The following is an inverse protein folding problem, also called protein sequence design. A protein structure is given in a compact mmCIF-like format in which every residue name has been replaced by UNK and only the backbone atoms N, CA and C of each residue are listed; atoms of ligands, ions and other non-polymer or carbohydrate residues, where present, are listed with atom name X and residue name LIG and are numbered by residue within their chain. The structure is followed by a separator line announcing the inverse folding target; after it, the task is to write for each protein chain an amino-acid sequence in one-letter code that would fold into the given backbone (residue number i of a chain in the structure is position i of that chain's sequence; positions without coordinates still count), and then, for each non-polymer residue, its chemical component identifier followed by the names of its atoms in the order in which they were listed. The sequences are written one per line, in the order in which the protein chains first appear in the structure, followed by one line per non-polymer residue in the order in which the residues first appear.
data_IF_507985343615
#
_entry.id   IF_507985343615
#
_cell.length_a   1.000
_cell.length_b   1.000
_cell.length_c   1.000
_cell.angle_alpha   90.00
_cell.angle_beta   90.00
_cell.angle_gamma   90.00
#
_symmetry.space_group_name_H-M   'P 1'
#
loop_
_entity.id
_entity.type
_entity.pdbx_description
1 polymer ?
#
# COMPACT_ATOMS: atom_id res chain seq x y z
N UNK A 1 16.45 -4.83 -27.41
CA UNK A 1 16.11 -3.63 -27.13
C UNK A 1 15.22 -4.38 -25.99
N UNK A 2 15.43 -3.29 -25.02
CA UNK A 2 14.82 -3.49 -23.45
C UNK A 2 13.27 -3.37 -23.30
N UNK A 3 12.76 -3.82 -22.71
CA UNK A 3 11.29 -4.54 -23.02
C UNK A 3 10.70 -4.05 -21.49
N UNK A 4 11.33 -4.38 -20.75
CA UNK A 4 10.52 -4.18 -19.39
C UNK A 4 11.63 -3.09 -18.51
N UNK A 5 11.36 -1.98 -17.98
CA UNK A 5 12.14 -1.64 -16.49
C UNK A 5 11.94 -1.70 -15.19
N UNK A 6 12.29 -2.39 -14.29
CA UNK A 6 12.22 -2.86 -13.25
C UNK A 6 12.80 -1.85 -11.89
N UNK A 7 11.99 -1.05 -11.57
CA UNK A 7 12.21 -0.17 -10.61
C UNK A 7 12.59 -0.56 -8.98
N UNK A 8 13.81 -0.20 -8.42
CA UNK A 8 13.56 -0.47 -6.61
C UNK A 8 14.02 0.23 -6.29
N UNK A 9 13.27 1.34 -5.03
CA UNK A 9 13.43 2.14 -4.14
C UNK A 9 14.10 1.36 -3.24
N UNK A 10 15.74 1.56 -2.97
CA UNK A 10 16.11 1.10 -1.90
C UNK A 10 16.82 2.18 -0.78
N UNK A 11 16.14 2.02 0.34
CA UNK A 11 16.43 2.64 1.72
C UNK A 11 16.72 1.81 2.90
N UNK A 12 17.82 1.66 3.96
CA UNK A 12 18.43 0.75 4.55
C UNK A 12 17.80 -0.61 4.67
N UNK A 13 17.69 -1.05 2.93
CA UNK A 13 17.16 -2.56 3.20
C UNK A 13 18.35 -3.75 3.78
N UNK A 14 19.66 -2.94 3.82
CA UNK A 14 20.85 -4.39 4.67
C UNK A 14 20.28 -5.79 3.97
N UNK A 15 20.76 -6.59 4.23
CA UNK A 15 20.83 -8.16 3.81
C UNK A 15 19.73 -8.85 2.81
N UNK A 16 18.57 -7.78 3.07
CA UNK A 16 17.24 -8.39 2.43
C UNK A 16 17.56 -7.78 1.22
N UNK A 17 18.63 -7.12 0.48
CA UNK A 17 18.22 -6.51 -0.68
C UNK A 17 19.18 -7.33 -1.40
N UNK A 18 19.98 -8.13 -1.21
CA UNK A 18 20.57 -9.10 -1.87
C UNK A 18 19.79 -9.93 -2.29
N UNK A 19 19.04 -10.84 -1.83
CA UNK A 19 17.86 -11.60 -2.25
C UNK A 19 17.14 -10.97 -3.23
N UNK A 20 16.35 -9.88 -3.08
CA UNK A 20 15.59 -8.98 -4.32
C UNK A 20 16.29 -9.23 -5.42
N UNK A 21 17.97 -8.27 -5.19
CA UNK A 21 18.55 -8.45 -6.68
C UNK A 21 18.58 -9.21 -7.27
N UNK A 22 19.10 -10.56 -6.88
CA UNK A 22 19.49 -12.05 -6.90
C UNK A 22 18.01 -12.34 -7.82
N UNK A 23 16.69 -12.58 -7.51
CA UNK A 23 15.93 -12.26 -8.13
C UNK A 23 15.30 -12.37 -9.71
N UNK A 24 15.63 -10.65 -9.22
CA UNK A 24 15.90 -10.36 -10.76
C UNK A 24 17.06 -10.68 -11.82
N UNK A 25 17.87 -10.41 -10.84
CA UNK A 25 19.17 -11.26 -11.95
C UNK A 25 19.01 -12.54 -12.62
N UNK A 26 17.95 -13.77 -11.91
CA UNK A 26 17.81 -14.60 -12.23
C UNK A 26 16.65 -14.86 -13.12
N UNK A 27 16.03 -13.67 -13.62
CA UNK A 27 14.48 -13.39 -14.35
C UNK A 27 14.79 -14.80 -15.77
N UNK A 28 13.83 -15.27 -15.84
CA UNK A 28 13.88 -16.04 -17.71
C UNK A 28 13.86 -14.85 -18.74
N UNK A 29 13.21 -13.80 -19.00
CA UNK A 29 13.07 -12.77 -19.81
C UNK A 29 14.67 -11.91 -19.45
N UNK A 30 15.09 -11.77 -20.63
CA UNK A 30 16.59 -11.13 -20.72
C UNK A 30 16.93 -9.28 -20.77
N UNK A 31 15.30 -9.06 -21.79
CA UNK A 31 15.31 -7.73 -22.33
C UNK A 31 14.56 -6.91 -21.09
N UNK A 32 15.57 -6.70 -20.23
CA UNK A 32 15.16 -6.14 -18.37
C UNK A 32 16.26 -5.27 -18.30
N UNK A 33 15.66 -4.37 -17.57
CA UNK A 33 16.98 -3.07 -17.12
C UNK A 33 16.42 -3.20 -15.55
N UNK A 34 17.44 -3.50 -14.47
CA UNK A 34 17.06 -2.98 -13.41
C UNK A 34 17.27 -1.57 -12.84
N UNK A 35 16.67 -0.45 -12.16
CA UNK A 35 17.10 0.59 -11.59
C UNK A 35 16.65 0.34 -9.95
N UNK A 36 18.01 0.58 -9.79
CA UNK A 36 17.83 0.42 -7.96
C UNK A 36 17.93 2.20 -7.91
N UNK A 37 17.14 2.58 -7.31
CA UNK A 37 17.03 3.87 -6.76
C UNK A 37 17.32 4.02 -5.14
N UNK A 38 18.44 4.26 -4.67
CA UNK A 38 18.96 4.90 -3.38
C UNK A 38 18.59 6.06 -3.02
N UNK A 39 18.26 5.97 -1.83
CA UNK A 39 17.16 6.64 -1.48
C UNK A 39 18.02 7.20 -0.36
N UNK A 40 18.82 7.70 0.22
CA UNK A 40 19.99 8.21 0.70
C UNK A 40 20.47 7.22 1.89
N UNK A 41 20.41 5.74 1.63
CA UNK A 41 20.93 4.95 2.26
C UNK A 41 22.10 5.25 3.30
N UNK A 42 22.15 4.33 4.60
CA UNK A 42 23.10 5.24 5.50
C UNK A 42 23.92 3.87 6.32
N UNK A 43 23.21 2.51 5.84
CA UNK A 43 23.48 1.53 5.76
C UNK A 43 24.33 0.44 4.68
N UNK A 44 24.83 -0.41 4.27
CA UNK A 44 25.61 -1.28 3.41
C UNK A 44 24.81 -1.18 2.24
N UNK A 45 23.39 -0.70 1.80
CA UNK A 45 22.78 -0.89 0.91
C UNK A 45 22.96 -0.15 -0.20
N UNK A 46 23.42 0.89 -0.41
CA UNK A 46 24.38 1.37 -1.65
C UNK A 46 25.60 0.51 -1.78
N UNK A 47 26.21 0.28 -1.03
CA UNK A 47 27.58 -0.96 -1.72
C UNK A 47 27.03 -2.45 -2.05
N UNK A 48 25.85 -3.17 -1.75
CA UNK A 48 25.26 -4.21 -2.08
C UNK A 48 24.66 -3.75 -3.92
N UNK A 49 24.53 -2.50 -3.79
CA UNK A 49 23.84 -1.92 -5.22
C UNK A 49 24.88 -1.80 -6.27
N UNK A 50 26.08 -1.69 -5.46
CA UNK A 50 27.21 -0.93 -6.45
C UNK A 50 27.93 -2.71 -6.77
N UNK A 51 28.12 -3.24 -5.39
CA UNK A 51 28.67 -4.95 -5.89
C UNK A 51 27.78 -6.01 -7.58
N UNK A 52 26.17 -5.33 -7.34
CA UNK A 52 25.87 -6.34 -8.44
C UNK A 52 25.84 -5.01 -9.47
N UNK A 53 25.85 -4.19 -9.62
CA UNK A 53 26.07 -3.41 -10.82
C UNK A 53 27.27 -3.64 -11.47
N UNK A 54 28.24 -4.44 -11.15
CA UNK A 54 29.35 -4.39 -11.44
C UNK A 54 29.57 -5.91 -12.40
N UNK A 55 28.26 -6.77 -11.89
CA UNK A 55 28.19 -8.37 -12.18
C UNK A 55 27.26 -8.36 -13.34
N UNK A 56 26.04 -7.50 -13.52
CA UNK A 56 25.47 -7.83 -14.14
C UNK A 56 24.96 -6.18 -15.12
N UNK A 57 25.20 -6.02 -16.46
CA UNK A 57 24.99 -4.70 -17.16
C UNK A 57 23.82 -4.00 -17.15
N UNK A 58 22.56 -4.99 -17.10
CA UNK A 58 21.37 -4.02 -16.83
C UNK A 58 20.76 -3.75 -15.76
N UNK A 59 22.27 -3.56 -14.50
CA UNK A 59 21.82 -2.90 -13.45
C UNK A 59 22.20 -1.31 -13.72
N UNK A 60 21.05 -0.47 -13.27
CA UNK A 60 21.55 0.62 -13.32
C UNK A 60 21.21 1.35 -12.26
N UNK A 61 22.02 2.46 -11.41
CA UNK A 61 22.06 2.56 -9.88
C UNK A 61 21.93 4.49 -9.62
N UNK A 62 20.73 4.61 -8.93
CA UNK A 62 20.47 6.10 -9.39
C UNK A 62 20.88 6.54 -8.17
N UNK A 63 21.53 7.54 -7.09
CA UNK A 63 21.90 7.83 -5.78
C UNK A 63 21.25 9.10 -5.57
N UNK A 64 20.50 9.20 -4.77
CA UNK A 64 19.51 10.59 -4.33
C UNK A 64 19.89 10.93 -2.70
N UNK A 65 19.61 11.44 -2.46
CA UNK A 65 19.11 12.44 -1.04
C UNK A 65 18.19 11.72 -0.43
N UNK A 66 17.81 11.24 0.68
CA UNK A 66 16.18 10.58 1.06
C UNK A 66 15.02 11.36 1.08
N UNK A 67 14.59 11.10 0.28
CA UNK A 67 12.74 12.06 -0.40
C UNK A 67 11.83 11.26 0.02
N UNK A 68 12.15 9.97 0.39
CA UNK A 68 10.68 9.35 0.79
C UNK A 68 9.89 8.24 -0.94
N UNK A 69 9.53 7.13 -0.39
CA UNK A 69 9.19 6.07 -1.17
C UNK A 69 8.79 6.54 -2.30
N UNK A 70 7.48 7.27 -3.11
CA UNK A 70 6.98 7.59 -4.15
C UNK A 70 7.94 8.48 -5.06
N UNK A 71 8.63 9.05 -4.49
CA UNK A 71 10.05 10.34 -5.25
C UNK A 71 11.12 9.34 -5.91
N UNK A 72 10.80 8.66 -4.65
CA UNK A 72 12.30 7.68 -5.33
C UNK A 72 11.84 6.51 -6.56
N UNK A 73 10.39 6.01 -5.96
CA UNK A 73 9.95 5.43 -7.48
C UNK A 73 9.71 6.23 -8.61
N UNK A 74 9.16 7.46 -8.69
CA UNK A 74 9.18 8.60 -9.92
C UNK A 74 10.44 8.45 -10.11
N UNK A 75 11.17 8.83 -9.47
CA UNK A 75 13.11 8.89 -10.03
C UNK A 75 13.23 7.85 -10.99
N UNK A 76 13.01 6.67 -10.56
CA UNK A 76 13.05 5.26 -11.53
C UNK A 76 12.43 5.20 -12.71
N UNK A 77 11.09 5.58 -12.65
CA UNK A 77 10.21 5.98 -13.53
C UNK A 77 10.65 7.00 -14.67
N UNK A 78 11.15 8.12 -14.30
CA UNK A 78 11.84 8.86 -15.67
C UNK A 78 13.02 8.26 -16.44
N UNK A 79 13.96 7.84 -15.33
CA UNK A 79 14.31 7.17 -15.86
C UNK A 79 14.93 5.75 -16.57
N UNK A 80 14.07 5.07 -16.58
CA UNK A 80 13.41 3.97 -17.49
C UNK A 80 13.35 3.88 -18.84
N UNK A 81 13.76 3.32 -19.56
CA UNK A 81 14.22 3.17 -20.94
C UNK A 81 12.44 2.72 -21.88
N UNK A 82 12.25 1.83 -21.09
CA UNK A 82 10.75 0.74 -21.81
C UNK A 82 9.93 1.89 -21.51
N UNK A 83 8.90 1.63 -22.36
CA UNK A 83 7.36 1.97 -22.08
C UNK A 83 6.32 1.05 -20.87
N UNK A 84 7.04 -0.48 -20.22
CA UNK A 84 5.98 -0.90 -19.38
C UNK A 84 7.81 -0.93 -18.07
N UNK A 85 6.98 -0.60 -17.02
CA UNK A 85 7.42 -0.61 -15.28
C UNK A 85 6.90 -1.27 -14.50
N UNK A 86 7.99 -2.15 -13.99
CA UNK A 86 7.13 -2.92 -12.50
C UNK A 86 8.32 -2.56 -11.81
N UNK A 87 7.37 -2.30 -10.50
CA UNK A 87 8.14 -2.16 -9.26
C UNK A 87 8.42 -3.10 -8.51
N UNK A 88 9.54 -2.95 -7.60
CA UNK A 88 10.15 -4.09 -6.59
C UNK A 88 10.17 -3.68 -5.67
N UNK A 89 10.10 -3.79 -4.20
CA UNK A 89 10.44 -3.75 -3.12
C UNK A 89 11.57 -3.96 -2.33
N UNK A 90 12.39 -3.59 -1.61
CA UNK A 90 14.05 -3.92 -1.65
C UNK A 90 13.93 -5.17 -0.81
N UNK A 91 13.48 -5.70 0.12
CA UNK A 91 12.78 -6.34 1.22
C UNK A 91 12.35 -7.67 0.80
N UNK A 92 11.69 -7.41 -0.36
CA UNK A 92 11.07 -8.42 -0.65
C UNK A 92 11.91 -9.47 -2.24
N UNK A 93 10.83 -10.22 -2.77
CA UNK A 93 12.09 -10.73 -4.18
C UNK A 93 10.46 -11.43 -4.97
N UNK A 94 10.93 -11.81 -6.26
CA UNK A 94 9.85 -12.18 -7.32
C UNK A 94 10.34 -13.45 -7.91
N UNK A 95 9.15 -14.03 -8.17
CA UNK A 95 9.23 -15.54 -8.82
C UNK A 95 9.90 -15.29 -10.05
N UNK A 96 10.46 -16.38 -10.45
CA UNK A 96 11.22 -16.63 -11.64
C UNK A 96 10.62 -16.17 -12.78
N UNK A 97 9.58 -16.08 -13.34
CA UNK A 97 8.96 -16.11 -14.36
C UNK A 97 8.09 -15.30 -14.63
N UNK A 98 7.78 -13.99 -13.48
CA UNK A 98 6.87 -13.32 -13.15
C UNK A 98 7.42 -11.95 -14.88
N UNK A 99 8.43 -11.31 -15.05
CA UNK A 99 8.64 -10.94 -16.12
C UNK A 99 7.98 -11.26 -17.56
N UNK A 100 8.28 -12.27 -17.75
CA UNK A 100 7.95 -13.03 -18.76
C UNK A 100 6.26 -12.89 -18.52
N UNK A 101 5.77 -13.44 -17.71
CA UNK A 101 4.20 -13.48 -17.55
C UNK A 101 3.24 -12.19 -17.16
N UNK A 102 4.13 -11.18 -16.97
CA UNK A 102 3.26 -10.05 -17.07
C UNK A 102 3.09 -9.42 -18.57
N UNK A 103 4.97 -9.00 -18.88
CA UNK A 103 4.85 -8.43 -20.11
C UNK A 103 3.91 -9.86 -21.04
N UNK A 104 3.82 -10.91 -21.27
CA UNK A 104 2.84 -11.36 -21.91
C UNK A 104 1.44 -11.05 -22.27
N UNK A 105 0.87 -10.89 -21.01
CA UNK A 105 -0.60 -10.48 -20.99
C UNK A 105 -0.65 -8.95 -21.26
N UNK A 106 0.66 -8.14 -20.82
CA UNK A 106 0.25 -6.42 -21.52
C UNK A 106 0.40 -6.49 -22.67
N UNK A 107 1.26 -7.27 -23.60
CA UNK A 107 1.32 -7.28 -25.01
C UNK A 107 0.04 -8.23 -25.66
N UNK A 108 -0.42 -9.24 -25.52
CA UNK A 108 -1.17 -10.36 -25.71
C UNK A 108 -2.89 -9.22 -25.98
N UNK A 109 -2.91 -8.52 -24.44
CA UNK A 109 -4.37 -7.81 -24.64
C UNK A 109 -4.24 -6.38 -24.62
N UNK A 110 -2.82 -6.09 -24.82
CA UNK A 110 -2.75 -4.66 -25.02
C UNK A 110 -3.29 -3.82 -23.86
N UNK A 111 -2.75 -4.22 -23.02
CA UNK A 111 -2.91 -3.15 -21.20
C UNK A 111 -2.28 -2.64 -21.04
N UNK A 112 -3.21 -1.49 -20.07
CA UNK A 112 -2.72 -0.64 -19.68
C UNK A 112 -1.98 -1.13 -17.89
N UNK A 113 -2.49 -1.57 -17.49
CA UNK A 113 -1.84 -2.30 -16.50
C UNK A 113 -2.21 -3.71 -16.10
N UNK A 114 -1.26 -4.63 -16.23
CA UNK A 114 -0.89 -6.33 -15.53
C UNK A 114 -1.10 -6.08 -13.76
N UNK A 115 -1.72 -7.32 -13.56
CA UNK A 115 -1.92 -7.17 -12.01
C UNK A 115 -1.58 -8.41 -11.63
N UNK A 116 -0.64 -9.73 -10.54
CA UNK A 116 -0.39 -10.74 -10.25
C UNK A 116 -1.01 -10.47 -8.87
N UNK A 117 -1.03 -11.52 -8.26
CA UNK A 117 -1.48 -12.26 -7.27
C UNK A 117 0.12 -12.39 -6.23
N UNK A 118 0.09 -11.97 -5.03
CA UNK A 118 0.90 -11.85 -4.11
C UNK A 118 1.08 -13.28 -3.19
N UNK A 119 2.26 -13.59 -2.80
CA UNK A 119 2.62 -14.37 -1.67
C UNK A 119 2.97 -13.60 -0.88
N UNK A 120 2.40 -13.81 0.93
CA UNK A 120 2.49 -13.34 1.97
C UNK A 120 3.15 -14.36 2.94
N UNK A 121 4.99 -13.88 2.81
CA UNK A 121 5.73 -14.67 3.88
C UNK A 121 6.45 -14.34 4.82
N UNK A 122 6.31 -15.25 5.83
CA UNK A 122 6.70 -14.95 7.63
C UNK A 122 7.76 -15.76 7.43
N UNK A 123 9.35 -14.68 8.35
CA UNK A 123 10.68 -15.18 8.23
C UNK A 123 11.36 -15.40 7.15
N UNK A 124 12.72 -15.30 7.29
CA UNK A 124 13.84 -15.50 5.97
C UNK A 124 13.77 -16.96 5.04
N UNK A 125 13.20 -17.81 5.73
CA UNK A 125 13.07 -18.95 5.34
C UNK A 125 12.32 -19.58 4.18
N UNK A 126 11.31 -19.06 4.54
CA UNK A 126 9.95 -19.02 3.58
C UNK A 126 8.64 -20.32 4.36
N UNK A 127 8.62 -20.26 5.42
CA UNK A 127 8.52 -21.44 6.11
C UNK A 127 6.72 -21.60 6.07
N UNK A 128 6.49 -19.73 5.75
CA UNK A 128 4.51 -20.04 5.41
C UNK A 128 4.95 -19.34 4.14
N UNK A 129 3.99 -19.45 3.14
CA UNK A 129 3.58 -18.89 2.07
C UNK A 129 1.68 -18.62 1.64
N UNK A 130 1.69 -17.94 2.29
CA UNK A 130 -0.21 -17.67 1.75
C UNK A 130 -0.47 -16.65 0.79
N UNK A 131 -1.29 -17.32 -0.48
CA UNK A 131 -1.61 -16.42 -1.18
C UNK A 131 -2.74 -15.73 -0.44
N UNK A 132 -2.59 -14.14 -1.60
CA UNK A 132 -3.94 -13.37 -1.40
C UNK A 132 -5.30 -13.78 -1.53
N UNK A 133 -5.99 -13.97 -1.08
CA UNK A 133 -7.58 -14.97 -1.16
C UNK A 133 -8.66 -13.57 -1.82
N UNK A 134 -8.28 -12.75 -2.23
CA UNK A 134 -8.83 -11.59 -3.08
C UNK A 134 -9.79 -12.83 -4.05
N UNK A 135 -10.98 -12.69 -4.77
CA UNK A 135 -11.67 -12.58 -5.64
C UNK A 135 -11.09 -12.24 -7.31
N UNK A 136 -10.54 -10.89 -7.20
CA UNK A 136 -10.02 -10.39 -8.09
C UNK A 136 -8.64 -11.49 -8.56
N UNK A 137 -8.36 -12.25 -8.11
CA UNK A 137 -7.25 -13.43 -8.59
C UNK A 137 -7.82 -15.01 -8.55
N UNK A 138 -8.83 -15.43 -8.78
CA UNK A 138 -9.57 -16.21 -8.40
C UNK A 138 -9.43 -16.90 -10.04
N UNK A 139 -9.26 -16.17 -10.96
CA UNK A 139 -9.14 -16.72 -12.53
C UNK A 139 -8.35 -15.70 -13.26
N UNK A 140 -7.85 -15.39 -14.28
CA UNK A 140 -7.58 -14.12 -15.38
C UNK A 140 -8.84 -13.39 -15.76
N UNK A 141 -8.79 -12.31 -15.73
CA UNK A 141 -10.12 -11.49 -15.96
C UNK A 141 -9.26 -9.86 -16.65
N UNK A 142 -9.82 -9.68 -17.72
CA UNK A 142 -9.26 -8.61 -18.43
C UNK A 142 -10.57 -7.70 -18.10
N UNK A 143 -10.40 -6.98 -17.51
CA UNK A 143 -11.40 -5.46 -16.83
C UNK A 143 -11.15 -4.42 -18.46
N UNK A 144 -12.28 -3.35 -19.07
CA UNK A 144 -12.20 -2.89 -19.99
C UNK A 144 -12.43 -1.15 -19.01
N UNK A 145 -12.54 -0.22 -19.72
CA UNK A 145 -12.79 0.95 -19.48
C UNK A 145 -13.62 1.52 -18.02
N UNK A 146 -14.79 1.11 -18.11
CA UNK A 146 -15.74 1.25 -17.44
C UNK A 146 -16.01 0.11 -16.20
N UNK A 147 -15.55 -0.95 -16.78
CA UNK A 147 -15.15 -2.05 -15.51
C UNK A 147 -13.93 -1.90 -14.54
N UNK A 148 -13.02 -1.07 -15.11
CA UNK A 148 -11.51 -0.73 -14.55
C UNK A 148 -12.34 0.40 -13.41
N UNK A 149 -12.81 1.49 -13.56
CA UNK A 149 -13.74 2.44 -13.19
C UNK A 149 -14.46 1.56 -11.99
N UNK A 150 -15.32 0.86 -12.06
CA UNK A 150 -16.60 0.49 -11.08
C UNK A 150 -16.18 -0.87 -10.46
N UNK A 151 -15.21 -1.49 -10.69
CA UNK A 151 -14.94 -2.55 -10.34
C UNK A 151 -13.57 -2.55 -9.38
N UNK A 152 -12.69 -2.45 -10.04
CA UNK A 152 -10.90 -1.82 -9.57
C UNK A 152 -11.01 -0.57 -8.44
N UNK A 153 -10.73 0.76 -9.80
CA UNK A 153 -10.93 2.17 -8.92
C UNK A 153 -12.14 1.97 -7.45
N UNK A 154 -13.44 1.74 -7.81
CA UNK A 154 -14.81 1.65 -6.81
C UNK A 154 -13.95 0.93 -5.74
N UNK A 155 -13.11 -0.52 -5.77
CA UNK A 155 -12.87 -1.20 -4.69
C UNK A 155 -12.10 -0.30 -3.42
N UNK A 156 -11.23 0.80 -4.04
CA UNK A 156 -11.26 1.79 -3.08
C UNK A 156 -11.64 2.29 -2.05
N UNK A 157 -12.70 2.10 -1.91
CA UNK A 157 -14.15 2.78 -1.27
C UNK A 157 -14.36 2.07 -0.20
N UNK A 158 -14.06 0.92 -0.55
CA UNK A 158 -15.05 -0.19 0.30
C UNK A 158 -13.95 -1.47 1.12
N UNK A 159 -13.04 -0.63 1.57
CA UNK A 159 -11.89 -1.40 2.23
C UNK A 159 -10.64 -2.76 1.58
N UNK A 160 -10.79 -1.72 -0.02
CA UNK A 160 -9.56 -2.47 -0.81
C UNK A 160 -9.09 -3.52 -0.87
N UNK A 161 -10.50 -4.60 -1.23
CA UNK A 161 -10.32 -5.95 -1.71
C UNK A 161 -9.67 -6.11 -3.01
N UNK A 162 -9.31 -5.11 -3.98
CA UNK A 162 -8.23 -5.10 -4.57
C UNK A 162 -6.97 -4.20 -4.17
N UNK A 163 -5.59 -5.17 -4.73
CA UNK A 163 -4.50 -4.78 -3.82
C UNK A 163 -4.26 -3.09 -3.87
N UNK A 164 -3.43 -2.02 -2.91
CA UNK A 164 -3.17 -1.08 -2.85
C UNK A 164 -1.32 -0.66 -3.11
N UNK A 165 -0.82 -1.94 -3.22
CA UNK A 165 0.14 -1.78 -3.09
C UNK A 165 0.72 -1.79 -4.77
N UNK A 166 1.89 -1.00 -4.65
CA UNK A 166 2.72 -0.32 -6.31
C UNK A 166 3.10 -1.82 -6.75
N UNK A 167 3.67 -2.97 -6.16
CA UNK A 167 4.27 -3.72 -6.38
C UNK A 167 3.54 -4.78 -6.88
N UNK A 168 4.18 -5.93 -7.75
CA UNK A 168 2.93 -6.91 -8.12
C UNK A 168 2.14 -6.21 -9.83
N UNK A 169 2.43 -5.48 -9.91
CA UNK A 169 2.08 -4.45 -11.50
C UNK A 169 2.82 -3.98 -12.23
N UNK A 170 2.51 -4.62 -13.73
CA UNK A 170 3.40 -3.73 -15.04
C UNK A 170 2.37 -2.71 -15.32
N UNK A 171 3.16 -1.51 -15.45
CA UNK A 171 2.56 -0.21 -15.69
C UNK A 171 2.70 -0.11 -17.01
N UNK A 172 1.96 0.89 -17.80
CA UNK A 172 2.91 1.81 -18.80
C UNK A 172 3.28 2.77 -18.28
N UNK A 173 4.19 3.09 -18.84
CA UNK A 173 5.19 4.55 -18.34
C UNK A 173 4.16 5.60 -17.91
N UNK A 174 3.68 5.87 -19.03
CA UNK A 174 2.84 7.55 -19.40
C UNK A 174 2.17 7.53 -18.17
N UNK A 175 1.52 5.99 -17.78
CA UNK A 175 0.17 6.48 -16.53
C UNK A 175 0.92 6.68 -15.12
N UNK A 176 2.03 6.15 -15.08
CA UNK A 176 2.74 6.56 -14.22
C UNK A 176 3.48 7.75 -14.11
N UNK A 177 3.50 8.63 -14.85
CA UNK A 177 4.58 9.94 -15.36
C UNK A 177 3.19 10.73 -14.83
N UNK A 178 1.91 10.55 -15.33
CA UNK A 178 0.73 11.16 -15.79
C UNK A 178 0.05 11.30 -14.30
N UNK A 179 -0.11 10.45 -13.21
CA UNK A 179 -0.59 10.10 -11.70
C UNK A 179 0.14 11.01 -10.91
N UNK A 180 0.00 10.95 -9.75
CA UNK A 180 0.49 11.68 -8.67
C UNK A 180 -0.24 12.75 -8.22
N UNK A 181 -1.45 13.39 -8.32
CA UNK A 181 -1.78 14.57 -7.91
C UNK A 181 -2.03 14.70 -6.64
N UNK A 182 -2.51 13.64 -5.61
CA UNK A 182 -3.17 13.62 -4.69
C UNK A 182 -1.93 13.50 -3.68
N UNK A 183 -0.61 12.99 -3.88
CA UNK A 183 0.41 12.89 -3.41
C UNK A 183 1.12 14.02 -2.36
N UNK A 184 1.00 15.45 -2.89
CA UNK A 184 1.27 16.29 -1.62
C UNK A 184 0.67 16.35 -0.75
N UNK A 185 -0.95 15.13 -0.82
CA UNK A 185 -1.79 15.87 -0.10
C UNK A 185 -1.80 14.59 1.16
N UNK A 186 -0.50 13.75 0.80
CA UNK A 186 -0.70 12.30 2.12
C UNK A 186 0.97 12.44 2.45
N UNK A 187 1.27 11.90 3.64
CA UNK A 187 2.67 12.48 4.61
C UNK A 187 3.36 11.53 4.87
N UNK A 188 2.34 10.29 5.17
CA UNK A 188 2.75 8.79 5.56
C UNK A 188 2.27 7.82 4.58
N UNK A 189 0.91 7.52 5.10
CA UNK A 189 -0.01 6.61 5.04
C UNK A 189 -0.77 6.68 4.02
N UNK A 190 -0.80 5.91 2.74
CA UNK A 190 -2.48 5.68 1.74
C UNK A 190 -1.61 5.65 0.09
N UNK A 191 0.05 6.71 0.24
CA UNK A 191 0.53 7.33 -1.04
C UNK A 191 0.15 6.17 -2.27
N UNK A 192 0.76 5.02 -2.52
CA UNK A 192 0.41 3.65 -2.91
C UNK A 192 -1.14 3.54 -3.29
N UNK A 193 -2.09 3.87 -2.77
CA UNK A 193 -3.26 3.71 -2.64
C UNK A 193 -3.99 4.58 -3.84
N UNK A 194 -3.69 5.94 -3.47
CA UNK A 194 -4.01 7.23 -4.05
C UNK A 194 -2.72 7.26 -5.18
N UNK A 195 -1.93 7.06 -5.70
CA UNK A 195 -1.23 6.98 -6.87
C UNK A 195 -1.63 5.95 -7.93
N UNK A 196 -2.32 4.70 -6.79
CA UNK A 196 -3.09 3.46 -7.79
C UNK A 196 -4.37 3.94 -8.06
N UNK A 197 -5.30 4.77 -7.94
CA UNK A 197 -6.56 5.07 -8.11
C UNK A 197 -6.78 6.23 -9.25
N UNK A 198 -5.58 7.11 -9.11
CA UNK A 198 -5.06 7.74 -10.19
C UNK A 198 -4.92 6.99 -11.76
N UNK A 199 -4.17 6.08 -11.60
CA UNK A 199 -3.64 5.15 -12.65
C UNK A 199 -4.32 4.48 -13.13
N UNK A 200 -5.39 3.74 -11.91
CA UNK A 200 -7.23 3.12 -12.58
C UNK A 200 -7.69 3.99 -13.43
N UNK A 201 -8.15 5.38 -12.78
CA UNK A 201 -8.71 5.89 -13.88
C UNK A 201 -8.58 6.62 -14.53
N UNK A 202 -7.31 6.31 -15.02
CA UNK A 202 -6.88 7.11 -16.20
C UNK A 202 -6.49 5.68 -17.07
N UNK A 203 -6.94 5.05 -16.90
CA UNK A 203 -6.74 3.37 -17.11
C UNK A 203 -8.12 2.61 -18.45
N UNK A 204 -7.82 2.02 -19.40
CA UNK A 204 -8.72 1.83 -20.16
C UNK A 204 -8.71 0.13 -20.17
N UNK A 205 -8.02 -0.08 -19.76
CA UNK A 205 -7.63 -1.97 -20.15
C UNK A 205 -6.60 -2.47 -18.60
N UNK A 206 -7.12 -3.43 -17.46
CA UNK A 206 -6.48 -3.71 -16.80
C UNK A 206 -6.76 -5.26 -16.52
N UNK A 207 -5.70 -5.94 -16.71
CA UNK A 207 -5.32 -7.52 -17.09
C UNK A 207 -4.95 -7.95 -14.84
N UNK A 208 -6.14 -8.83 -14.87
CA UNK A 208 -5.40 -9.77 -13.20
C UNK A 208 -5.09 -10.88 -13.50
N UNK A 209 -4.03 -11.64 -12.90
CA UNK A 209 -3.90 -13.40 -13.70
C UNK A 209 -3.93 -14.02 -12.00
N UNK A 210 -3.96 -14.99 -11.72
CA UNK A 210 -4.64 -15.74 -10.43
C UNK A 210 -2.74 -15.96 -10.10
N UNK A 211 -1.88 -15.77 -10.82
CA UNK A 211 -0.32 -16.90 -10.68
C UNK A 211 -0.17 -15.70 -9.23
N UNK A 212 0.37 -16.40 -8.25
CA UNK A 212 1.10 -15.69 -7.37
C UNK A 212 2.45 -15.09 -7.84
N UNK A 213 2.90 -14.53 -8.00
CA UNK A 213 4.69 -14.37 -8.67
C UNK A 213 5.00 -13.67 -7.58
N UNK A 214 4.44 -12.53 -6.86
CA UNK A 214 5.67 -11.70 -5.66
C UNK A 214 5.23 -12.37 -4.26
N UNK A 215 6.55 -11.84 -3.88
CA UNK A 215 6.60 -12.78 -2.57
C UNK A 215 7.18 -11.61 -1.77
N UNK A 216 5.87 -10.85 -0.79
CA UNK A 216 5.85 -10.09 0.00
C UNK A 216 6.31 -10.62 1.34
N UNK A 217 7.38 -9.73 1.92
CA UNK A 217 7.83 -10.00 3.56
C UNK A 217 6.79 -9.22 4.24
N UNK A 218 5.79 -10.18 5.22
CA UNK A 218 5.60 -9.45 6.82
C UNK A 218 6.60 -9.46 7.33
N UNK A 219 6.17 -8.13 8.00
CA UNK A 219 6.80 -8.07 9.48
C UNK A 219 7.55 -6.39 9.50
N UNK A 220 6.86 -5.52 8.28
CA UNK A 220 6.84 -3.86 8.09
C UNK A 220 6.54 -3.19 9.49
N UNK A 221 7.23 -1.63 9.26
CA UNK A 221 6.46 -0.84 10.15
C UNK A 221 5.33 -0.42 10.96
N UNK A 222 4.23 -0.85 10.29
CA UNK A 222 2.77 -0.71 10.64
C UNK A 222 2.74 -1.35 12.14
N UNK A 223 3.49 -1.87 13.28
CA UNK A 223 3.16 -2.04 14.41
C UNK A 223 3.96 -1.22 14.97
N UNK A 224 4.39 -0.27 14.82
CA UNK A 224 5.15 0.98 15.67
C UNK A 224 3.49 2.33 15.85
N UNK A 225 4.29 3.35 16.76
CA UNK A 225 3.14 4.41 16.31
C UNK A 225 3.12 5.10 14.72
N UNK A 226 2.11 5.25 14.87
CA UNK A 226 2.10 6.39 13.68
C UNK A 226 1.94 7.93 13.62
N UNK A 227 2.57 8.36 13.31
CA UNK A 227 2.17 10.13 14.06
C UNK A 227 1.24 10.99 13.19
N UNK A 228 1.04 10.61 12.01
CA UNK A 228 0.23 11.32 11.08
C UNK A 228 -1.11 10.63 10.36
N UNK A 229 -1.40 9.17 11.35
CA UNK A 229 -2.45 8.51 10.82
C UNK A 229 -3.36 9.14 10.41
N UNK A 230 -4.15 10.47 11.59
CA UNK A 230 -5.23 10.66 11.32
C UNK A 230 -5.52 11.87 10.36
N UNK A 231 -4.49 12.75 10.01
CA UNK A 231 -4.37 13.42 9.01
C UNK A 231 -3.92 13.10 8.20
N UNK A 232 -3.56 11.77 7.37
CA UNK A 232 -3.65 10.85 6.12
C UNK A 232 -5.01 10.47 5.65
N UNK A 233 -5.40 10.31 7.05
CA UNK A 233 -6.51 9.58 6.55
C UNK A 233 -8.28 10.61 6.11
N UNK A 234 -7.98 11.60 7.07
CA UNK A 234 -9.00 13.06 6.81
C UNK A 234 -8.62 13.29 5.40
N UNK A 235 -6.90 13.80 4.95
CA UNK A 235 -7.28 13.70 3.54
C UNK A 235 -7.26 12.98 2.24
N UNK A 236 -7.33 11.62 2.47
CA UNK A 236 -7.82 10.61 2.34
C UNK A 236 -9.06 10.40 2.11
N UNK A 237 -10.18 10.67 2.72
CA UNK A 237 -11.33 10.67 2.60
C UNK A 237 -11.74 11.99 1.90
N UNK A 238 -11.09 12.99 2.24
CA UNK A 238 -11.47 14.12 0.85
C UNK A 238 -10.78 13.88 -0.36
N UNK A 239 -10.10 13.54 -0.22
CA UNK A 239 -9.38 12.73 -2.06
C UNK A 239 -10.68 11.91 -2.58
N UNK A 240 -10.91 10.96 -1.35
CA UNK A 240 -12.07 9.81 -2.23
C UNK A 240 -13.21 10.48 -2.29
N UNK A 241 -13.60 11.59 -1.83
CA UNK A 241 -14.82 11.88 -2.01
C UNK A 241 -14.82 13.11 -3.43
N UNK A 242 -13.67 13.59 -3.81
CA UNK A 242 -13.81 14.36 -4.66
C UNK A 242 -13.85 13.43 -6.00
N UNK A 243 -13.03 12.47 -5.82
CA UNK A 243 -13.14 11.49 -6.70
C UNK A 243 -14.39 10.41 -7.51
N UNK A 244 -15.18 10.59 -5.94
CA UNK A 244 -16.37 9.97 -6.18
C UNK A 244 -17.42 11.05 -6.90
N UNK A 245 -17.13 12.73 -6.93
CA UNK A 245 -17.88 13.23 -7.40
C UNK A 245 -17.86 13.89 -8.83
N UNK A 246 -16.27 13.39 -9.08
CA UNK A 246 -15.77 13.98 -10.66
C UNK A 246 -15.95 12.31 -11.59
N UNK A 247 -15.60 11.33 -11.21
CA UNK A 247 -15.86 10.18 -11.65
C UNK A 247 -16.78 8.58 -11.24
N UNK A 248 -18.11 9.16 -10.61
CA UNK A 248 -19.38 8.35 -9.87
C UNK A 248 -20.16 8.89 -10.18
N UNK A 249 -20.34 10.00 -10.08
CA UNK A 249 -21.88 10.91 -9.99
C UNK A 249 -22.19 10.90 -8.94
N UNK A 250 -21.51 11.06 -7.63
CA UNK A 250 -22.34 11.45 -6.55
C UNK A 250 -22.89 10.32 -5.89
N UNK A 251 -22.21 8.84 -6.34
CA UNK A 251 -22.67 7.61 -5.45
C UNK A 251 -22.50 7.28 -4.07
N UNK A 252 -23.95 7.19 -3.64
CA UNK A 252 -24.25 7.52 -1.92
C UNK A 252 -23.42 6.14 -1.27
N UNK A 253 -23.67 5.09 -2.66
CA UNK A 253 -22.85 3.62 -2.21
C UNK A 253 -21.28 3.80 -1.81
N UNK A 254 -20.57 4.74 -2.06
CA UNK A 254 -19.31 5.23 -2.24
C UNK A 254 -19.23 5.75 -1.06
N UNK A 255 -19.67 6.95 -0.99
CA UNK A 255 -19.74 7.65 0.36
C UNK A 255 -20.14 6.86 1.44
N UNK A 256 -21.23 6.06 1.55
CA UNK A 256 -21.17 5.49 2.85
C UNK A 256 -19.71 4.26 3.12
N UNK A 257 -19.20 3.93 1.90
CA UNK A 257 -17.87 2.98 2.13
C UNK A 257 -16.50 3.93 2.48
N UNK A 258 -16.18 5.07 2.05
CA UNK A 258 -15.31 5.84 2.61
C UNK A 258 -15.75 6.74 4.08
N UNK A 259 -17.12 6.95 4.02
CA UNK A 259 -17.21 7.12 5.89
C UNK A 259 -17.17 6.09 7.13
N UNK A 260 -17.15 4.59 6.84
CA UNK A 260 -17.01 3.45 6.97
C UNK A 260 -15.64 3.14 7.45
N UNK A 261 -14.60 3.54 6.49
CA UNK A 261 -13.28 3.04 6.28
C UNK A 261 -12.74 4.40 7.41
N UNK A 262 -12.95 5.62 6.72
CA UNK A 262 -12.63 6.77 8.11
C UNK A 262 -12.90 6.40 9.58
N UNK A 263 -14.20 6.18 10.02
CA UNK A 263 -15.04 6.10 10.84
C UNK A 263 -13.90 4.43 12.17
N UNK A 264 -13.94 3.27 11.13
CA UNK A 264 -13.17 2.44 11.63
C UNK A 264 -11.73 2.55 11.40
N UNK A 265 -10.84 3.24 10.88
CA UNK A 265 -9.44 3.99 11.05
C UNK A 265 -9.42 5.11 12.44
N UNK A 266 -10.58 5.92 12.42
CA UNK A 266 -10.29 6.40 13.89
C UNK A 266 -10.59 5.53 15.00
N UNK A 267 -11.20 4.70 14.76
CA UNK A 267 -10.90 3.96 16.01
C UNK A 267 -9.59 3.24 16.19
N UNK A 268 -8.58 3.12 15.30
CA UNK A 268 -7.18 2.88 14.99
C UNK A 268 -6.50 4.13 15.41
N UNK A 269 -7.10 5.05 14.83
CA UNK A 269 -6.10 6.19 15.97
C UNK A 269 -6.11 6.64 17.11
N UNK A 270 -7.39 6.07 17.92
CA UNK A 270 -7.34 6.07 19.26
C UNK A 270 -6.74 4.86 20.20
N UNK A 271 -6.65 3.65 19.55
CA UNK A 271 -5.67 2.73 19.86
C UNK A 271 -4.00 3.10 19.36
N UNK A 272 -3.70 4.11 18.31
CA UNK A 272 -2.64 4.29 18.26
C UNK A 272 -2.01 5.32 19.48
N UNK A 273 -2.47 5.95 19.82
CA UNK A 273 -2.41 7.14 21.15
C UNK A 273 -1.57 6.53 21.98
N UNK A 274 -1.87 4.76 22.37
CA UNK A 274 -1.44 3.60 23.33
C UNK A 274 -0.02 3.38 23.35
N UNK A 275 0.76 3.56 21.73
CA UNK A 275 1.56 2.89 21.18
C UNK A 275 2.82 4.04 21.46
N UNK A 276 2.55 5.17 22.08
CA UNK A 276 3.77 6.49 22.23
C UNK A 276 3.83 6.78 23.48
N UNK A 277 5.02 7.08 24.23
CA UNK A 277 5.12 7.33 26.10
C UNK A 277 4.84 9.15 25.94
N UNK A 278 5.15 9.70 24.82
CA UNK A 278 4.55 11.04 24.88
C UNK A 278 2.64 11.10 24.67
N UNK A 279 2.31 10.41 25.05
CA UNK A 279 0.62 10.19 25.13
C UNK A 279 -0.08 9.11 26.35
N UNK A 280 1.17 9.04 27.49
CA UNK A 280 0.98 7.99 28.25
C UNK A 280 0.05 9.09 29.10
N UNK A 281 -0.38 10.05 29.58
CA UNK A 281 -1.10 10.94 30.43
C UNK A 281 -2.53 11.03 29.83
N UNK A 282 -3.31 10.79 30.46
CA UNK A 282 -4.88 11.07 30.12
C UNK A 282 -5.46 12.35 29.51
N UNK A 283 -4.84 13.13 30.29
CA UNK A 283 -4.85 14.43 30.21
C UNK A 283 -4.61 14.64 28.64
N UNK A 284 -3.69 14.04 28.01
CA UNK A 284 -2.74 14.69 26.95
C UNK A 284 -3.71 13.27 25.87
N UNK A 285 -3.94 12.82 25.68
CA UNK A 285 -4.94 11.87 24.95
C UNK A 285 -5.84 12.93 24.59
N UNK A 286 -6.78 12.98 26.01
CA UNK A 286 -8.29 13.35 25.81
C UNK A 286 -7.87 14.76 25.09
N UNK A 287 -6.74 15.97 24.70
CA UNK A 287 -6.82 16.44 24.28
C UNK A 287 -6.59 16.19 23.18
N UNK A 288 -5.47 15.41 22.41
CA UNK A 288 -5.34 14.86 21.14
C UNK A 288 -7.02 14.47 20.15
N UNK A 289 -7.42 13.37 21.45
CA UNK A 289 -8.84 13.35 21.02
C UNK A 289 -9.86 14.30 20.51
N UNK A 290 -10.25 14.94 21.46
CA UNK A 290 -11.01 16.84 21.16
C UNK A 290 -10.50 17.01 19.89
N UNK A 291 -9.51 17.07 20.01
CA UNK A 291 -8.82 17.86 18.53
C UNK A 291 -9.33 17.20 17.19
N UNK A 292 -8.99 15.82 17.14
CA UNK A 292 -9.64 14.35 16.18
C UNK A 292 -11.08 15.16 16.16
N UNK A 293 -11.84 15.13 17.37
CA UNK A 293 -13.16 15.96 17.01
C UNK A 293 -13.85 17.11 16.26
N UNK A 294 -12.99 17.85 16.86
CA UNK A 294 -12.81 19.36 15.97
C UNK A 294 -12.75 19.12 14.73
N UNK A 295 -12.60 18.11 14.23
CA UNK A 295 -12.39 17.91 12.82
C UNK A 295 -13.51 17.56 11.64
N UNK A 296 -14.26 18.60 10.99
CA UNK A 296 -15.24 18.52 10.17
C UNK A 296 -15.71 17.01 9.51
N UNK A 297 -14.64 16.81 9.41
CA UNK A 297 -14.70 15.22 7.99
C UNK A 297 -15.22 14.46 8.80
N UNK A 298 -14.53 13.93 10.32
CA UNK A 298 -15.89 13.44 10.78
C UNK A 298 -17.11 13.33 11.43
N UNK A 299 -17.67 14.45 11.54
CA UNK A 299 -19.02 14.59 11.92
C UNK A 299 -19.52 14.47 10.52
N UNK A 300 -18.70 15.02 9.20
CA UNK A 300 -19.37 14.73 7.76
C UNK A 300 -19.59 12.90 7.81
N UNK A 301 -19.03 12.39 8.03
CA UNK A 301 -19.21 10.99 7.96
C UNK A 301 -19.96 10.49 8.65
N UNK A 302 -20.24 10.72 9.93
CA UNK A 302 -21.51 10.61 10.48
C UNK A 302 -23.17 10.69 9.92
N UNK A 303 -23.10 11.51 9.04
CA UNK A 303 -24.58 12.16 8.31
C UNK A 303 -24.68 10.55 7.55
N UNK A 304 -24.03 9.55 7.04
CA UNK A 304 -24.03 8.81 6.43
C UNK A 304 -24.83 7.57 7.31
N UNK A 305 -26.12 7.55 6.63
CA UNK A 305 -26.97 6.49 7.49
C UNK A 305 -26.39 4.91 7.77
N UNK A 306 -25.67 4.66 6.49
CA UNK A 306 -24.80 3.10 6.51
C UNK A 306 -23.58 2.86 8.04
N UNK A 307 -23.49 4.12 8.67
CA UNK A 307 -22.75 3.74 9.53
C UNK A 307 -23.49 3.16 10.86
N UNK A 308 -24.29 3.36 10.61
CA UNK A 308 -25.16 3.11 12.07
C UNK A 308 -25.62 1.61 11.71
N UNK A 309 -25.53 0.78 10.97
CA UNK A 309 -25.77 -0.49 10.77
C UNK A 309 -24.00 -1.30 10.74
N UNK A 310 -23.15 -0.43 10.56
CA UNK A 310 -21.83 -1.46 11.01
C UNK A 310 -21.09 -1.05 12.41
N UNK A 311 -21.44 -0.20 12.76
CA UNK A 311 -20.69 0.40 14.26
C UNK A 311 -21.59 0.45 15.08
N UNK A 312 -21.47 0.52 16.82
CA UNK A 312 -22.30 0.42 18.02
C UNK A 312 -22.85 1.83 18.23
N UNK A 313 -24.08 1.86 18.31
CA UNK A 313 -24.50 2.90 18.76
C UNK A 313 -23.64 3.96 19.65
N UNK A 314 -23.17 3.15 20.93
CA UNK A 314 -22.53 3.94 21.76
C UNK A 314 -21.36 5.13 21.15
N UNK A 315 -20.70 3.88 19.99
CA UNK A 315 -19.51 4.71 19.76
C UNK A 315 -19.92 6.15 18.78
N UNK A 316 -21.17 5.90 17.49
CA UNK A 316 -21.16 7.08 16.76
C UNK A 316 -22.09 7.96 18.09
N UNK A 317 -22.45 7.79 19.13
CA UNK A 317 -22.98 8.48 20.10
C UNK A 317 -21.61 9.49 20.39
N UNK A 318 -21.08 8.72 21.29
CA UNK A 318 -19.56 9.37 21.82
C UNK A 318 -19.20 10.26 20.93
N UNK A 319 -18.99 10.07 19.32
CA UNK A 319 -18.10 10.84 18.91
C UNK A 319 -19.31 12.25 18.44
N UNK A 320 -20.63 12.26 18.34
CA UNK A 320 -21.44 12.80 18.09
C UNK A 320 -21.91 14.00 19.46
N UNK A 321 -21.50 13.57 20.78
CA UNK A 321 -21.57 14.25 22.06
C UNK A 321 -20.22 14.61 22.39
N UNK A 322 -19.24 14.26 22.04
CA UNK A 322 -18.27 14.61 21.89
C UNK A 322 -17.65 14.11 23.46
N UNK A 323 -18.28 12.56 23.79
CA UNK A 323 -17.73 11.94 24.69
C UNK A 323 -16.19 11.46 24.64
N UNK A 324 -15.18 12.48 24.92
CA UNK A 324 -13.71 12.16 25.13
C UNK A 324 -13.45 11.13 26.04
N UNK A 325 -14.23 11.07 27.03
CA UNK A 325 -14.08 9.41 27.94
C UNK A 325 -14.10 8.72 27.77
N UNK A 326 -15.15 8.48 27.11
CA UNK A 326 -15.79 6.83 26.49
C UNK A 326 -14.47 6.62 25.35
N UNK A 327 -14.37 7.80 24.56
CA UNK A 327 -13.16 7.30 23.35
C UNK A 327 -11.64 7.22 23.69
N UNK A 328 -11.65 7.68 24.53
CA UNK A 328 -10.07 7.33 25.08
C UNK A 328 -10.15 5.69 25.73
N UNK A 329 -11.29 5.39 26.57
CA UNK A 329 -11.58 4.01 27.36
C UNK A 329 -11.53 3.14 26.33
N UNK A 330 -12.14 4.16 25.12
CA UNK A 330 -11.76 2.50 23.99
C UNK A 330 -10.72 2.26 23.04
N UNK A 331 -10.16 3.43 22.57
CA UNK A 331 -8.82 3.53 22.55
C UNK A 331 -7.60 2.49 23.20
N UNK A 332 -7.85 2.54 24.55
CA UNK A 332 -7.15 1.44 25.34
C UNK A 332 -8.18 0.19 25.67
N UNK A 333 -9.13 -0.19 25.28
CA UNK A 333 -9.27 -1.50 24.98
C UNK A 333 -9.04 -2.27 23.91
N UNK A 334 -9.23 -1.30 22.55
CA UNK A 334 -8.43 -1.70 21.38
C UNK A 334 -7.08 -2.20 21.44
N UNK A 335 -6.27 -1.15 22.19
CA UNK A 335 -4.91 -1.67 21.93
C UNK A 335 -4.76 -2.88 23.30
N UNK A 336 -5.19 -2.96 23.68
CA UNK A 336 -4.65 -4.22 24.35
C UNK A 336 -5.63 -5.24 23.91
N UNK A 337 -6.41 -5.41 23.31
CA UNK A 337 -6.97 -6.50 22.41
C UNK A 337 -5.74 -6.76 21.40
N UNK A 338 -5.04 -5.79 20.53
CA UNK A 338 -4.47 -6.27 19.91
C UNK A 338 -3.06 -6.30 20.17
N UNK A 339 -2.52 -6.09 21.34
CA UNK A 339 -1.06 -6.58 22.31
C UNK A 339 -1.45 -8.51 22.49
N UNK A 340 -2.81 -8.66 23.14
CA UNK A 340 -3.41 -9.73 23.30
C UNK A 340 -3.12 -10.66 22.04
N UNK A 341 -3.38 -10.29 21.10
CA UNK A 341 -3.44 -10.69 19.86
C UNK A 341 -2.21 -11.27 19.06
N UNK A 342 -1.33 -10.57 19.31
CA UNK A 342 0.55 -10.18 19.00
C UNK A 342 1.06 -10.53 19.77
N UNK A 343 1.13 -11.33 21.52
CA UNK A 343 1.86 -11.87 22.03
C UNK A 343 1.05 -13.67 21.31
N UNK A 344 -0.07 -14.09 21.34
CA UNK A 344 -0.87 -15.23 21.05
C UNK A 344 0.55 -15.70 19.69
N UNK A 345 0.40 -14.75 18.52
CA UNK A 345 1.00 -14.84 17.53
C UNK A 345 2.50 -14.87 18.01
N UNK A 346 3.03 -13.96 18.67
CA UNK A 346 4.89 -13.94 19.30
C UNK A 346 4.98 -15.39 19.78
N UNK A 347 3.85 -16.22 20.46
CA UNK A 347 4.00 -17.22 21.79
C UNK A 347 3.92 -18.44 20.28
N UNK A 348 2.50 -18.52 19.66
CA UNK A 348 2.50 -19.60 18.63
C UNK A 348 4.07 -19.66 17.48
N UNK A 349 4.48 -18.44 17.49
CA UNK A 349 6.06 -18.49 16.36
C UNK A 349 6.86 -19.16 17.07
N UNK A 350 6.82 -19.20 18.79
CA UNK A 350 7.70 -19.28 19.31
C UNK A 350 7.92 -21.31 19.49
N UNK A 351 6.70 -21.69 19.50
CA UNK A 351 5.87 -22.86 20.06
C UNK A 351 6.19 -23.85 18.28
N UNK A 352 6.34 -23.28 17.38
CA UNK A 352 6.99 -24.26 16.01
C UNK A 352 8.00 -23.96 15.97
N UNK A 353 8.54 -24.47 16.77
CA UNK A 353 10.15 -25.17 16.82
C UNK A 353 10.20 -26.09 17.60
N UNK A 354 9.52 -27.01 16.80
CA UNK A 354 9.75 -28.92 16.71
C UNK A 354 10.04 -29.65 15.65
#
# INVERSE_FOLDING_TARGET
MVQMSIVVPVYNAGKKLEKCILSLIAQDMKELEIILVNDGSTDKSLNICKKYAKQDGRIKIINKNNEGSIKTRRRGVIEASSKYVMFVDADDWVDHSICTKLYEQMVLEDADVVVCNTYKVFDNAAIIKKSNNSHFFDVKKVYNDHEVREKLAAAYFHGHPFPASLFAKLYKKELLLDSGKYLDSIIFLGEDLYYNIEVLLHSKKVVTIPESLYYYRAGGLTSKYMSYLFDDMVSGYIIQKEIINEYFHDDQHHYNGISIMLLNTFKTCLSNLYKNEAYKSTPIRQAVIGGYLDNPTIKEALKNKSVQTYFDASFLYAIENRDIQYLDQLGWRLYRAGRSKRYVMKVIEKLEIV
#
